data_IF_927131338889
#
_entry.id   IF_927131338889
#
_cell.length_a   1.000
_cell.length_b   1.000
_cell.length_c   1.000
_cell.angle_alpha   90.00
_cell.angle_beta   90.00
_cell.angle_gamma   90.00
#
_symmetry.space_group_name_H-M   'P 1'
#
loop_
_entity.id
_entity.type
_entity.pdbx_description
1 polymer ?
#
# COMPACT_ATOMS: atom_id res chain seq x y z
N UNK A 1 -14.05 -10.70 5.59
CA UNK A 1 -13.70 -10.09 4.67
C UNK A 1 -12.31 -10.87 3.98
N UNK A 2 -12.41 -11.01 2.01
CA UNK A 2 -11.70 -11.60 1.58
C UNK A 2 -10.28 -10.90 0.59
N UNK A 3 -9.55 -11.19 0.60
CA UNK A 3 -8.55 -10.67 -0.25
C UNK A 3 -7.63 -11.87 -1.58
N UNK A 4 -8.31 -11.58 -2.75
CA UNK A 4 -7.20 -12.46 -3.86
C UNK A 4 -6.28 -11.79 -4.94
N UNK A 5 -5.22 -12.59 -4.78
CA UNK A 5 -4.31 -11.46 -5.59
C UNK A 5 -3.79 -12.66 -7.21
N UNK A 6 -4.10 -11.98 -8.16
CA UNK A 6 -3.62 -11.88 -9.55
C UNK A 6 -2.37 -11.45 -10.09
N UNK A 7 -1.85 -11.85 -11.36
CA UNK A 7 -0.83 -11.33 -12.07
C UNK A 7 -1.40 -9.57 -12.87
N UNK A 8 -0.26 -8.86 -13.14
CA UNK A 8 -0.95 -7.94 -12.84
C UNK A 8 -1.43 -7.97 -14.67
N UNK A 9 -2.45 -6.50 -14.55
CA UNK A 9 -3.11 -6.07 -15.86
C UNK A 9 -4.14 -7.66 -15.77
N UNK A 10 -4.59 -8.03 -14.82
CA UNK A 10 -5.59 -9.19 -14.87
C UNK A 10 -6.49 -8.72 -14.98
N UNK A 11 -7.37 -7.98 -14.44
CA UNK A 11 -8.38 -7.85 -13.87
C UNK A 11 -9.10 -6.48 -14.65
N UNK A 12 -8.22 -5.36 -15.36
CA UNK A 12 -8.71 -4.26 -16.33
C UNK A 12 -9.06 -3.17 -15.62
N UNK A 13 -9.94 -3.04 -14.82
CA UNK A 13 -10.13 -1.93 -14.26
C UNK A 13 -10.41 -1.73 -12.85
N UNK A 14 -10.00 -0.87 -11.82
CA UNK A 14 -9.23 -0.69 -10.58
C UNK A 14 -9.73 0.70 -10.17
N UNK A 15 -10.02 0.74 -8.99
CA UNK A 15 -10.67 1.38 -7.85
C UNK A 15 -9.45 1.96 -7.16
N UNK A 16 -8.11 0.90 -6.55
CA UNK A 16 -7.40 1.46 -5.10
C UNK A 16 -5.62 1.46 -5.76
N UNK A 17 -5.11 1.86 -5.32
CA UNK A 17 -3.66 1.49 -5.36
C UNK A 17 -3.17 1.12 -3.57
N UNK A 18 -2.58 0.27 -3.79
CA UNK A 18 -2.18 -0.52 -2.54
C UNK A 18 -0.23 -0.20 -2.67
N UNK A 19 0.69 0.33 -1.62
CA UNK A 19 2.06 0.53 -1.79
C UNK A 19 2.59 -0.64 -0.88
N UNK A 20 3.39 -1.28 -1.04
CA UNK A 20 4.09 -2.06 -0.02
C UNK A 20 5.51 -0.98 -0.17
N UNK A 21 5.41 -0.60 1.00
CA UNK A 21 7.07 -0.17 1.07
C UNK A 21 8.00 -0.36 1.91
N UNK A 22 9.33 -0.06 1.54
CA UNK A 22 10.62 -0.42 2.20
C UNK A 22 11.62 0.28 2.22
N UNK A 23 12.46 0.65 3.08
CA UNK A 23 12.93 1.49 3.62
C UNK A 23 14.34 0.55 4.98
N UNK A 24 15.23 0.69 3.66
CA UNK A 24 16.25 0.24 4.44
C UNK A 24 16.18 -1.31 5.30
N UNK A 25 15.41 -2.05 4.66
CA UNK A 25 14.79 -3.11 4.40
C UNK A 25 13.98 -3.64 5.77
N UNK A 26 13.37 -2.84 6.01
CA UNK A 26 12.09 -2.48 6.72
C UNK A 26 11.18 -1.87 6.38
N UNK A 27 9.59 -2.52 6.42
CA UNK A 27 8.57 -2.44 6.13
C UNK A 27 7.56 -0.89 6.49
N UNK A 28 7.32 -0.19 5.88
CA UNK A 28 7.08 1.62 6.17
C UNK A 28 5.88 1.13 6.45
N UNK A 29 5.37 1.33 7.53
CA UNK A 29 3.98 1.68 7.56
C UNK A 29 2.98 2.85 8.38
N UNK A 30 2.31 3.63 8.13
CA UNK A 30 1.48 4.92 8.37
C UNK A 30 0.32 3.92 9.59
N UNK A 31 -0.22 5.25 10.17
CA UNK A 31 -1.47 5.08 11.39
C UNK A 31 -2.18 6.14 11.08
N UNK A 32 -2.92 6.18 10.93
CA UNK A 32 -4.21 7.25 10.83
C UNK A 32 -4.59 7.45 12.13
N UNK A 33 -4.89 9.34 12.04
CA UNK A 33 -5.38 9.64 13.41
C UNK A 33 -5.99 8.97 14.56
N UNK A 34 -6.95 8.50 13.96
CA UNK A 34 -8.42 8.38 14.61
C UNK A 34 -7.73 6.31 15.14
N UNK A 35 -6.83 6.14 14.65
CA UNK A 35 -6.70 4.50 14.61
C UNK A 35 -5.15 4.26 15.64
N UNK A 36 -5.12 3.36 16.19
CA UNK A 36 -3.95 2.64 16.53
C UNK A 36 -3.64 1.94 16.25
N UNK A 37 -4.01 1.30 14.68
CA UNK A 37 -3.48 0.32 14.03
C UNK A 37 -2.79 0.66 12.76
N UNK A 38 -1.50 -0.09 12.09
CA UNK A 38 -1.05 0.34 11.17
C UNK A 38 -1.91 -0.21 9.44
N UNK A 39 -0.84 0.03 8.47
CA UNK A 39 -1.46 -0.17 7.34
C UNK A 39 -0.92 0.46 6.76
N UNK A 40 -0.48 0.04 5.33
CA UNK A 40 0.41 0.09 4.30
C UNK A 40 -0.50 1.27 3.81
N UNK A 41 0.73 2.36 2.76
CA UNK A 41 -0.38 3.49 1.74
C UNK A 41 -0.97 3.43 0.60
N UNK A 42 -1.80 3.70 0.85
CA UNK A 42 -2.47 3.49 -0.52
C UNK A 42 -4.12 4.47 -0.34
N UNK A 43 -4.90 4.43 -1.43
CA UNK A 43 -6.13 4.51 -1.69
C UNK A 43 -6.77 4.74 -2.93
N UNK A 44 -7.57 5.64 -2.87
CA UNK A 44 -8.42 5.85 -4.36
C UNK A 44 -7.42 6.33 -5.42
N UNK A 45 -7.69 5.80 -6.72
CA UNK A 45 -7.13 6.96 -7.42
C UNK A 45 -8.44 8.18 -7.78
N UNK A 46 -7.99 9.25 -8.08
CA UNK A 46 -9.05 10.63 -8.11
C UNK A 46 -8.54 10.56 -10.45
N UNK A 47 -10.04 11.31 -10.36
CA UNK A 47 -10.15 11.51 -12.20
C UNK A 47 -9.27 12.11 -12.93
N UNK A 48 -8.65 11.45 -13.67
CA UNK A 48 -7.72 12.21 -14.38
C UNK A 48 -6.23 11.17 -14.20
N UNK A 49 -6.01 10.49 -12.96
CA UNK A 49 -4.84 10.18 -12.27
C UNK A 49 -4.90 8.78 -12.88
N UNK A 50 -3.05 8.73 -14.02
CA UNK A 50 -2.73 7.17 -13.98
C UNK A 50 -2.88 6.12 -12.53
N UNK A 51 -2.70 5.27 -13.03
CA UNK A 51 -2.79 4.12 -11.19
C UNK A 51 -1.53 4.53 -10.95
N UNK A 52 -0.13 4.71 -11.45
CA UNK A 52 1.34 5.17 -10.94
C UNK A 52 1.33 6.33 -10.17
N UNK A 53 0.46 7.10 -10.88
CA UNK A 53 0.25 8.61 -10.16
C UNK A 53 -0.32 8.74 -9.11
N UNK A 54 -1.74 8.13 -8.75
CA UNK A 54 -2.15 7.89 -7.95
C UNK A 54 -1.18 7.15 -6.38
N UNK A 55 -0.40 5.76 -6.93
CA UNK A 55 0.55 5.66 -5.98
C UNK A 55 1.53 7.00 -5.56
N UNK A 56 2.13 7.56 -6.58
CA UNK A 56 2.94 8.46 -6.01
C UNK A 56 2.84 9.20 -4.77
N UNK A 57 1.00 9.71 -5.53
CA UNK A 57 0.63 10.72 -5.07
C UNK A 57 0.24 10.40 -3.23
N UNK A 58 -0.50 8.80 -3.01
CA UNK A 58 -0.89 8.64 -1.73
C UNK A 58 0.20 8.14 -0.85
N UNK A 59 1.39 7.84 -1.22
CA UNK A 59 2.65 7.65 -0.92
C UNK A 59 2.91 8.78 -0.20
N UNK A 60 2.90 9.86 -0.90
CA UNK A 60 3.71 11.16 -0.76
C UNK A 60 2.78 11.56 0.41
N UNK A 61 1.91 11.95 0.39
CA UNK A 61 0.29 11.96 1.40
C UNK A 61 0.65 11.44 2.39
N UNK A 62 0.81 9.97 2.61
CA UNK A 62 0.53 9.05 4.00
C UNK A 62 1.95 8.94 4.49
N UNK A 63 3.04 9.14 3.60
CA UNK A 63 4.44 9.15 4.15
C UNK A 63 5.50 9.93 4.81
N UNK A 64 5.49 10.82 3.49
CA UNK A 64 6.51 12.18 3.87
C UNK A 64 7.45 11.41 2.71
N UNK A 65 7.28 10.24 1.82
CA UNK A 65 8.39 9.73 0.80
C UNK A 65 8.93 11.03 -0.03
N UNK A 66 9.89 11.10 -0.29
CA UNK A 66 9.89 12.35 -1.67
C UNK A 66 11.13 11.64 -2.09
N UNK A 67 11.58 10.28 -2.26
CA UNK A 67 12.27 9.69 -3.60
C UNK A 67 12.77 8.12 -3.06
N UNK A 68 11.93 7.92 -4.26
CA UNK A 68 11.79 6.76 -4.29
C UNK A 68 12.04 5.45 -5.54
N UNK A 69 11.77 4.46 -5.77
CA UNK A 69 11.59 3.48 -6.76
C UNK A 69 10.41 2.83 -6.44
N UNK A 70 8.92 2.84 -7.49
CA UNK A 70 7.86 2.69 -7.26
C UNK A 70 7.51 1.76 -8.67
N UNK A 71 6.94 0.29 -8.45
CA UNK A 71 6.68 -0.50 -9.57
C UNK A 71 5.85 -1.08 -9.27
N UNK A 72 4.96 -1.13 -10.21
CA UNK A 72 3.67 -1.74 -10.24
C UNK A 72 3.91 -2.95 -10.10
N UNK A 73 3.11 -4.34 -9.48
CA UNK A 73 3.91 -6.16 -8.94
C UNK A 73 3.01 -6.37 -9.24
N UNK A 74 1.43 -6.38 -9.14
CA UNK A 74 0.64 -7.47 -9.31
C UNK A 74 -0.98 -7.25 -8.75
N UNK A 75 -2.31 -7.51 -9.67
CA UNK A 75 -3.75 -7.26 -9.30
C UNK A 75 -3.91 -7.37 -7.67
N UNK A 76 -4.76 -7.04 -7.35
CA UNK A 76 -5.29 -7.65 -5.93
C UNK A 76 -7.36 -7.33 -6.30
N UNK A 77 -7.99 -8.20 -5.33
CA UNK A 77 -9.05 -7.70 -4.87
C UNK A 77 -10.12 -8.18 -3.80
N UNK A 78 -10.45 -6.85 -3.32
CA UNK A 78 -10.81 -7.33 -1.80
C UNK A 78 -12.16 -6.93 -1.39
N UNK A 79 -12.44 -7.22 -0.18
CA UNK A 79 -13.76 -6.78 0.41
C UNK A 79 -15.33 -8.19 0.49
N UNK A 80 -16.03 -7.64 0.89
CA UNK A 80 -16.83 -8.61 1.83
C UNK A 80 -17.85 -8.90 0.05
N UNK A 81 -18.78 -10.09 1.03
CA UNK A 81 -20.02 -10.78 -0.15
C UNK A 81 -20.41 -9.55 -1.31
N UNK A 82 -20.70 -8.41 -0.26
CA UNK A 82 -21.39 -7.31 -1.00
C UNK A 82 -20.41 -6.10 -1.74
N UNK A 83 -19.59 -5.99 -1.27
CA UNK A 83 -18.63 -5.00 -1.76
C UNK A 83 -16.81 -5.79 -2.38
N UNK A 84 -16.98 -5.78 -3.32
CA UNK A 84 -15.23 -5.93 -4.06
C UNK A 84 -14.58 -4.61 -4.66
N UNK A 85 -13.51 -4.69 -4.06
CA UNK A 85 -12.59 -3.39 -5.06
C UNK A 85 -11.38 -4.22 -5.50
N UNK A 86 -11.02 -3.81 -6.66
CA UNK A 86 -9.79 -4.18 -7.71
C UNK A 86 -8.80 -2.90 -7.06
N UNK A 87 -7.38 -3.73 -7.32
CA UNK A 87 -6.49 -2.75 -7.06
C UNK A 87 -5.32 -3.22 -7.67
N UNK A 88 -4.65 -2.50 -7.79
CA UNK A 88 -3.14 -2.71 -8.36
C UNK A 88 -2.14 -2.54 -7.24
N UNK A 89 -1.04 -3.34 -6.47
CA UNK A 89 -0.09 -3.60 -5.40
C UNK A 89 0.88 -2.72 -6.08
N UNK A 90 1.99 -1.78 -5.52
CA UNK A 90 3.16 -1.23 -6.20
C UNK A 90 4.10 -1.70 -4.75
N UNK A 91 5.26 -1.91 -5.37
CA UNK A 91 6.30 -2.05 -4.70
C UNK A 91 6.85 -0.78 -4.90
N UNK A 92 7.30 -0.16 -3.52
CA UNK A 92 8.11 1.16 -3.23
C UNK A 92 9.50 1.01 -2.77
N UNK A 93 10.58 1.08 -3.17
CA UNK A 93 12.14 1.52 -2.25
C UNK A 93 12.38 3.10 -2.46
N UNK A 94 12.38 3.11 -0.97
CA UNK A 94 12.66 4.34 -0.73
C UNK A 94 14.23 4.52 -0.15
N UNK A 95 14.29 5.72 -0.42
CA UNK A 95 15.53 6.04 -0.84
C UNK A 95 15.72 7.32 0.35
N UNK A 96 14.21 8.62 0.57
CA UNK A 96 14.67 9.36 1.42
C UNK A 96 13.46 10.20 1.47
N UNK A 97 13.01 9.94 2.78
CA UNK A 97 11.40 10.40 3.61
C UNK A 97 11.95 11.79 4.32
N UNK A 98 10.83 12.63 3.98
CA UNK A 98 10.54 13.54 4.17
C UNK A 98 9.69 14.11 5.44
N UNK A 99 9.10 15.63 5.85
CA UNK A 99 8.74 15.45 7.28
C UNK A 99 7.18 14.87 6.32
N UNK A 100 6.12 14.14 7.15
CA UNK A 100 5.01 13.71 6.74
C UNK A 100 3.68 15.02 6.83
N UNK A 101 3.34 14.40 5.52
CA UNK A 101 2.36 16.03 5.57
C UNK A 101 1.32 15.91 6.51
N UNK A 102 0.88 17.58 6.43
CA UNK A 102 -0.60 17.07 6.95
C UNK A 102 -1.56 16.24 6.09
N UNK A 103 -2.09 14.92 6.87
CA UNK A 103 -3.15 14.54 6.09
C UNK A 103 -4.12 13.48 7.32
N UNK A 104 -4.26 12.65 6.79
CA UNK A 104 -5.11 11.58 7.47
C UNK A 104 -4.17 10.62 8.64
N UNK A 105 -2.88 10.82 7.91
CA UNK A 105 -2.10 10.01 9.13
C UNK A 105 -0.88 10.58 10.02
N UNK A 106 -1.19 10.30 11.54
CA UNK A 106 -0.50 11.10 12.82
C UNK A 106 0.77 10.33 12.40
N UNK A 107 1.55 9.22 12.01
CA UNK A 107 2.39 8.84 12.21
C UNK A 107 3.32 7.51 11.15
N UNK A 108 4.41 7.48 10.88
CA UNK A 108 4.86 6.32 10.27
C UNK A 108 5.94 5.50 10.75
N UNK A 109 6.27 4.35 10.84
CA UNK A 109 6.99 3.49 11.56
C UNK A 109 7.29 2.61 11.01
N UNK A 110 8.44 2.38 11.41
CA UNK A 110 9.56 0.91 10.37
C UNK A 110 9.52 -0.59 11.32
N UNK A 111 9.30 -2.12 10.28
CA UNK A 111 8.93 -2.90 11.31
C UNK A 111 9.97 -4.32 10.01
N UNK A 112 10.23 -4.83 10.68
CA UNK A 112 10.97 -6.30 10.17
C UNK A 112 10.33 -6.86 9.76
N UNK A 113 8.96 -6.71 11.14
CA UNK A 113 8.07 -8.06 10.55
C UNK A 113 6.86 -7.52 10.84
N UNK A 114 5.28 -7.60 9.75
CA UNK A 114 4.01 -6.87 10.54
C UNK A 114 3.72 -7.13 12.02
N UNK A 115 3.27 -5.99 13.04
CA UNK A 115 2.74 -5.57 13.81
C UNK A 115 1.45 -6.61 14.26
N UNK A 116 1.15 -6.99 15.05
CA UNK A 116 -0.24 -7.89 15.35
C UNK A 116 -1.18 -6.79 15.25
N UNK A 117 -1.07 -5.56 14.82
CA UNK A 117 -2.82 -4.58 15.06
C UNK A 117 -2.13 -3.80 13.61
N UNK A 118 -2.97 -4.54 12.91
CA UNK A 118 -2.99 -4.01 11.55
C UNK A 118 -4.42 -3.52 11.82
N UNK A 119 -4.84 -2.19 10.78
CA UNK A 119 -6.17 -1.69 10.23
C UNK A 119 -6.73 -2.90 9.34
N UNK A 120 -6.03 -3.72 8.48
CA UNK A 120 -6.69 -4.14 7.31
C UNK A 120 -5.88 -6.15 7.37
N UNK A 121 -6.34 -6.76 8.66
CA UNK A 121 -5.26 -8.19 8.93
C UNK A 121 -5.84 -9.09 7.98
N UNK A 122 -6.90 -9.24 7.28
CA UNK A 122 -7.23 -9.96 6.67
C UNK A 122 -6.82 -9.64 4.66
N UNK A 123 -6.28 -8.31 4.69
CA UNK A 123 -5.68 -8.24 3.59
C UNK A 123 -3.65 -7.55 3.34
N UNK A 124 -3.87 -7.25 4.43
CA UNK A 124 -1.91 -6.35 4.25
C UNK A 124 -1.55 -7.89 4.40
N UNK A 125 -1.18 -9.20 5.23
CA UNK A 125 -0.59 -10.45 5.60
C UNK A 125 -0.72 -10.54 3.82
N UNK A 126 -1.80 -11.08 3.18
CA UNK A 126 -1.51 -11.33 1.71
C UNK A 126 -0.99 -10.88 1.11
N UNK A 127 -1.07 -9.30 0.61
CA UNK A 127 -0.18 -8.85 -0.13
C UNK A 127 1.38 -9.10 0.19
N UNK A 128 1.31 -8.74 1.16
CA UNK A 128 3.32 -9.14 1.66
C UNK A 128 3.28 -10.68 0.91
N UNK A 129 2.36 -11.61 1.52
CA UNK A 129 2.92 -13.34 1.36
C UNK A 129 2.58 -13.07 -0.11
N UNK A 130 2.38 -12.50 -0.85
CA UNK A 130 2.15 -12.42 -2.29
C UNK A 130 3.68 -11.89 -2.94
N UNK A 131 3.96 -10.73 -2.48
CA UNK A 131 5.56 -10.16 -2.47
C UNK A 131 6.90 -10.77 -2.21
N UNK A 132 6.44 -11.51 -1.66
CA UNK A 132 7.59 -12.15 -0.85
C UNK A 132 7.88 -13.56 -1.58
N UNK A 133 6.59 -14.37 -2.19
CA UNK A 133 6.44 -15.84 -3.17
C UNK A 133 7.42 -15.12 -4.28
N UNK A 134 6.78 -13.77 -5.01
CA UNK A 134 7.16 -13.39 -6.01
C UNK A 134 8.47 -12.75 -6.23
N UNK A 135 9.56 -12.51 -5.21
CA UNK A 135 10.83 -12.36 -4.97
C UNK A 135 11.01 -11.25 -4.71
N UNK A 136 10.17 -10.35 -4.43
CA UNK A 136 9.94 -8.28 -5.01
C UNK A 136 10.34 -8.13 -3.27
N UNK A 137 10.44 -9.01 -2.69
CA UNK A 137 10.86 -8.64 -1.45
C UNK A 137 12.05 -9.26 -0.43
#
# INVERSE_FOLDING_TARGET
>A
MRCETYPLHTLGTYQFVVIISVYRGKLMLSRHKNRSTWETQGGHSEGGESLIEAAGRELYEESGAVKYLLSPAFDYRAGDENLWGNGVVFIAEIDEIGALPESEMEEVAFFYQLPPNLTYPEITPVLLQKAKEAGLL
#
